data_IF_438443380603
#
_entry.id   IF_438443380603
#
_cell.length_a   1.000
_cell.length_b   1.000
_cell.length_c   1.000
_cell.angle_alpha   90.00
_cell.angle_beta   90.00
_cell.angle_gamma   90.00
#
_symmetry.space_group_name_H-M   'P 1'
#
loop_
_entity.id
_entity.type
_entity.pdbx_description
1 polymer ?
#
# COMPACT_ATOMS: atom_id res chain seq x y z
N UNK A 1 26.82 -3.16 14.62
CA UNK A 1 27.56 -3.65 13.53
C UNK A 1 29.18 -3.03 14.58
N UNK A 2 30.14 -3.89 14.11
CA UNK A 2 31.66 -3.37 14.63
C UNK A 2 32.23 -2.51 13.88
N UNK A 3 31.89 -2.67 12.06
CA UNK A 3 32.33 -1.50 11.58
C UNK A 3 32.37 -0.17 11.59
N UNK A 4 31.11 0.60 12.23
CA UNK A 4 30.66 2.02 12.28
C UNK A 4 29.47 2.13 13.46
N UNK A 5 29.68 0.80 15.15
CA UNK A 5 28.91 1.34 15.92
C UNK A 5 27.08 1.15 15.88
N UNK A 6 26.84 1.27 14.91
CA UNK A 6 25.14 1.03 14.41
C UNK A 6 24.49 -0.13 15.01
N UNK A 7 23.50 -0.02 16.08
CA UNK A 7 22.67 -1.20 16.74
C UNK A 7 21.49 -1.38 16.49
N UNK A 8 21.52 -2.78 15.93
CA UNK A 8 20.26 -3.33 14.95
C UNK A 8 19.48 -4.41 15.88
N UNK A 9 18.06 -4.07 15.78
CA UNK A 9 17.27 -4.87 16.69
C UNK A 9 16.88 -6.54 16.26
N UNK A 10 17.35 -6.57 14.73
CA UNK A 10 17.94 -8.55 14.34
C UNK A 10 19.04 -8.50 14.25
N UNK A 11 19.29 -10.18 13.77
CA UNK A 11 20.41 -10.58 13.14
C UNK A 11 20.22 -10.56 11.35
N UNK A 12 18.83 -10.17 10.70
CA UNK A 12 18.65 -10.31 9.50
C UNK A 12 18.91 -8.83 9.01
N UNK A 13 18.55 -7.75 9.79
CA UNK A 13 18.75 -6.61 9.40
C UNK A 13 20.52 -6.25 9.71
N UNK A 14 21.23 -6.48 10.47
CA UNK A 14 22.76 -6.22 10.57
C UNK A 14 22.93 -6.93 8.94
N UNK A 15 23.09 -7.91 9.01
CA UNK A 15 23.76 -9.03 7.82
C UNK A 15 22.91 -8.50 6.65
N UNK A 16 21.73 -7.50 6.69
CA UNK A 16 21.46 -6.70 5.22
C UNK A 16 21.84 -5.50 5.42
N UNK A 17 22.87 -5.12 6.26
CA UNK A 17 23.44 -3.61 6.89
C UNK A 17 24.83 -4.11 6.38
N UNK A 18 25.08 -4.92 6.46
CA UNK A 18 26.78 -5.40 6.19
C UNK A 18 27.14 -5.23 4.76
N UNK A 19 25.78 -5.65 4.07
CA UNK A 19 26.32 -5.31 2.42
C UNK A 19 26.20 -3.49 2.38
N UNK A 20 26.36 -3.15 2.96
CA UNK A 20 26.14 -1.47 2.51
C UNK A 20 28.12 -1.75 2.60
N UNK A 21 28.55 -2.32 4.14
CA UNK A 21 30.45 -2.23 3.57
C UNK A 21 30.91 -3.08 2.54
N UNK A 22 30.16 -4.11 2.81
CA UNK A 22 30.66 -5.47 1.67
C UNK A 22 30.73 -4.75 0.06
N UNK A 23 29.81 -3.60 -0.21
CA UNK A 23 28.86 -3.53 -1.56
C UNK A 23 28.05 -3.93 -2.26
N UNK A 24 28.00 -5.30 -1.45
CA UNK A 24 27.56 -6.72 -2.16
C UNK A 24 25.91 -5.81 -2.50
N UNK A 25 25.71 -6.10 -3.99
CA UNK A 25 24.43 -5.96 -4.41
C UNK A 25 23.76 -7.26 -5.15
N UNK A 26 22.89 -8.29 -3.78
CA UNK A 26 22.30 -9.77 -4.85
C UNK A 26 21.52 -9.46 -5.62
N UNK A 27 20.72 -8.73 -5.55
CA UNK A 27 19.76 -8.40 -6.28
C UNK A 27 19.55 -7.28 -7.96
N UNK A 28 19.91 -8.50 -8.81
CA UNK A 28 20.47 -7.73 -10.28
C UNK A 28 18.53 -7.39 -11.20
N UNK A 29 19.19 -6.85 -11.65
CA UNK A 29 17.69 -6.07 -13.11
C UNK A 29 18.04 -6.63 -13.88
N UNK A 30 17.29 -7.73 -14.53
CA UNK A 30 17.47 -8.34 -15.81
C UNK A 30 17.42 -7.82 -16.68
N UNK A 31 16.36 -6.57 -17.16
CA UNK A 31 16.44 -5.79 -17.95
C UNK A 31 17.35 -4.48 -17.96
N UNK A 32 18.33 -4.12 -17.19
CA UNK A 32 19.90 -3.14 -17.12
C UNK A 32 20.84 -3.74 -16.41
N UNK A 33 20.83 -4.57 -15.82
CA UNK A 33 21.81 -5.22 -14.96
C UNK A 33 22.06 -4.67 -13.87
N UNK A 34 21.05 -3.14 -13.52
CA UNK A 34 21.90 -2.63 -12.39
C UNK A 34 20.99 -3.58 -11.13
N UNK A 35 22.08 -3.50 -9.88
CA UNK A 35 22.00 -4.38 -8.87
C UNK A 35 21.82 -3.70 -7.32
N UNK A 36 20.83 -4.54 -6.32
CA UNK A 36 20.39 -3.75 -5.05
C UNK A 36 20.28 -4.81 -4.80
N UNK A 37 20.79 -3.89 -2.75
CA UNK A 37 21.28 -4.28 -1.80
C UNK A 37 19.55 -5.17 -1.00
N UNK A 38 18.64 -4.55 -1.73
CA UNK A 38 17.36 -5.10 -1.02
C UNK A 38 16.25 -5.31 -2.27
N UNK A 39 15.58 -6.46 -2.11
CA UNK A 39 14.69 -7.16 -3.25
C UNK A 39 13.72 -6.59 -3.59
N UNK A 40 12.97 -5.51 -2.25
CA UNK A 40 11.98 -4.47 -2.53
C UNK A 40 12.35 -3.50 -3.45
N UNK A 41 13.79 -2.58 -3.38
CA UNK A 41 14.05 -1.57 -4.10
C UNK A 41 14.35 -2.15 -5.28
N UNK A 42 14.95 -3.67 -5.76
CA UNK A 42 14.62 -4.28 -6.83
C UNK A 42 13.55 -3.97 -7.57
N UNK A 43 12.15 -4.39 -7.01
CA UNK A 43 10.77 -4.85 -7.67
C UNK A 43 10.30 -2.82 -7.94
N UNK A 44 10.75 -2.24 -6.64
CA UNK A 44 10.22 -0.66 -7.13
C UNK A 44 10.65 0.28 -7.99
N UNK A 45 12.55 -1.15 -8.54
CA UNK A 45 13.04 -0.21 -9.69
C UNK A 45 12.54 -1.08 -11.19
N UNK A 46 12.18 -2.00 -10.90
CA UNK A 46 11.79 -2.61 -11.77
C UNK A 46 10.09 -1.89 -12.83
N UNK A 47 9.71 -1.32 -12.21
CA UNK A 47 8.46 -0.40 -12.16
C UNK A 47 8.92 0.79 -13.20
N UNK A 48 10.16 0.96 -13.39
CA UNK A 48 10.96 2.44 -13.80
C UNK A 48 10.90 2.13 -15.36
N UNK A 49 10.94 0.16 -15.73
CA UNK A 49 10.79 0.09 -16.91
C UNK A 49 9.50 -0.10 -17.60
N UNK A 50 8.62 0.10 -16.76
CA UNK A 50 6.62 -0.19 -16.92
C UNK A 50 6.16 1.40 -16.84
N UNK A 51 5.37 1.80 -17.19
CA UNK A 51 4.30 2.76 -17.55
C UNK A 51 3.65 2.37 -16.04
N UNK A 52 3.72 1.37 -15.19
CA UNK A 52 2.82 1.10 -14.59
C UNK A 52 3.10 1.97 -13.11
N UNK A 53 1.80 1.72 -12.51
CA UNK A 53 1.76 3.13 -11.49
C UNK A 53 0.91 2.67 -10.49
N UNK A 54 1.02 1.65 -9.82
CA UNK A 54 0.14 0.99 -8.80
C UNK A 54 -0.44 1.68 -7.68
N UNK A 55 -0.32 2.88 -7.70
CA UNK A 55 -0.57 3.45 -6.51
C UNK A 55 -1.12 4.98 -7.11
N UNK A 56 -2.62 4.89 -7.08
CA UNK A 56 -3.00 6.13 -7.62
C UNK A 56 -3.47 6.85 -6.82
N UNK A 57 -3.18 8.66 -7.06
CA UNK A 57 -4.40 9.65 -5.83
C UNK A 57 -5.63 9.54 -6.73
N UNK A 58 -6.82 8.81 -5.75
CA UNK A 58 -8.25 9.42 -6.03
C UNK A 58 -8.46 10.46 -6.42
N UNK A 59 -7.44 11.35 -5.66
CA UNK A 59 -8.44 12.99 -5.95
C UNK A 59 -8.05 13.51 -7.54
N UNK A 60 -6.95 13.36 -7.82
CA UNK A 60 -6.05 13.98 -9.01
C UNK A 60 -5.61 12.89 -9.68
N UNK A 61 -6.04 11.23 -9.76
CA UNK A 61 -5.56 10.41 -10.51
C UNK A 61 -4.57 10.43 -10.88
N UNK A 62 -3.22 11.07 -10.37
CA UNK A 62 -1.61 10.90 -10.21
C UNK A 62 -1.66 9.40 -9.90
N UNK A 63 -0.88 8.62 -10.56
CA UNK A 63 -0.32 7.68 -10.61
C UNK A 63 1.49 7.91 -9.88
N UNK A 64 1.49 6.59 -9.02
CA UNK A 64 2.94 6.56 -8.45
C UNK A 64 3.57 5.69 -8.33
N UNK A 65 4.79 5.05 -8.80
CA UNK A 65 5.30 4.02 -8.30
C UNK A 65 5.79 3.27 -6.93
N UNK A 66 5.43 4.02 -5.80
CA UNK A 66 6.05 3.43 -4.73
C UNK A 66 4.42 4.72 -3.79
N UNK A 67 4.16 4.08 -2.67
CA UNK A 67 3.44 4.37 -1.49
C UNK A 67 3.54 5.40 -0.90
N UNK A 68 4.31 5.36 -0.23
CA UNK A 68 5.42 6.79 0.34
C UNK A 68 5.50 8.11 -0.74
N UNK A 69 6.00 8.08 -1.68
CA UNK A 69 5.69 9.61 -2.73
C UNK A 69 4.02 9.67 -2.68
N UNK A 70 2.97 8.36 -2.85
CA UNK A 70 1.81 9.13 -2.92
C UNK A 70 1.31 9.50 -1.39
N UNK A 71 1.66 9.41 -0.64
CA UNK A 71 1.26 9.73 1.30
C UNK A 71 1.72 11.17 1.15
N UNK A 72 3.37 11.25 0.67
CA UNK A 72 3.56 12.99 0.55
C UNK A 72 2.56 13.61 -0.57
N UNK A 73 2.32 13.23 -1.74
CA UNK A 73 1.83 13.65 -2.34
C UNK A 73 0.06 14.41 -2.09
N UNK A 74 -0.55 13.14 -1.45
CA UNK A 74 -1.86 13.59 -0.35
C UNK A 74 -1.77 14.69 0.77
N UNK A 75 -0.22 14.97 1.21
CA UNK A 75 0.04 16.00 2.33
C UNK A 75 -0.14 17.24 1.25
N UNK A 76 0.45 17.31 0.10
CA UNK A 76 0.24 18.23 -0.56
C UNK A 76 -0.83 18.50 -0.61
N UNK A 77 -1.73 18.01 -0.89
CA UNK A 77 -3.27 18.55 -1.00
C UNK A 77 -3.78 19.14 0.33
N UNK A 78 -3.58 18.39 0.95
CA UNK A 78 -4.01 19.07 2.78
C UNK A 78 -3.26 20.12 2.93
N UNK A 79 -2.24 20.48 2.47
CA UNK A 79 -1.11 22.06 2.61
C UNK A 79 -2.22 23.02 1.57
N UNK A 80 -2.79 22.63 0.42
CA UNK A 80 -2.97 23.72 -0.14
C UNK A 80 -4.49 23.72 0.29
N UNK A 81 -5.11 22.81 0.94
CA UNK A 81 -6.49 23.42 1.41
C UNK A 81 -7.43 22.64 1.28
N UNK A 82 -7.00 21.86 -0.24
CA UNK A 82 -7.98 21.36 -1.28
C UNK A 82 -7.99 19.87 -0.21
N UNK A 83 -9.49 19.59 0.39
CA UNK A 83 -9.44 18.77 1.39
C UNK A 83 -9.44 17.14 0.41
N UNK A 84 -8.67 16.51 0.50
CA UNK A 84 -8.31 14.66 -0.41
C UNK A 84 -9.71 14.52 0.14
N UNK A 85 -10.64 14.59 -1.18
CA UNK A 85 -11.69 13.82 -1.10
C UNK A 85 -11.73 12.78 -2.48
N UNK A 86 -12.02 11.64 -2.24
CA UNK A 86 -12.40 10.78 -3.38
C UNK A 86 -13.31 10.34 -3.94
N UNK A 87 -13.82 10.59 -4.86
CA UNK A 87 -15.25 11.00 -5.75
C UNK A 87 -15.12 9.96 -6.22
N UNK A 88 -16.72 8.93 -5.71
CA UNK A 88 -16.63 7.36 -6.13
C UNK A 88 -17.72 7.90 -8.10
N UNK A 89 -16.78 7.09 -9.10
CA UNK A 89 -17.08 7.30 -10.32
C UNK A 89 -18.43 6.58 -10.83
N UNK A 90 -19.46 5.76 -10.17
CA UNK A 90 -20.59 5.63 -10.40
C UNK A 90 -21.43 6.23 -9.72
N UNK A 91 -21.45 6.89 -8.65
CA UNK A 91 -22.62 7.60 -8.12
C UNK A 91 -22.02 9.19 -7.71
N UNK A 92 -21.09 9.62 -7.63
CA UNK A 92 -20.34 10.95 -7.49
C UNK A 92 -20.46 11.24 -6.23
N UNK A 93 -21.33 10.42 -5.43
CA UNK A 93 -20.76 10.25 -3.79
C UNK A 93 -19.38 10.32 -3.38
N UNK A 94 -18.92 11.72 -2.40
CA UNK A 94 -17.77 12.39 -2.19
C UNK A 94 -17.45 11.75 -0.81
N UNK A 95 -15.98 10.76 -0.75
CA UNK A 95 -15.41 10.29 0.63
C UNK A 95 -14.40 11.19 1.07
N UNK A 96 -13.85 10.87 2.69
CA UNK A 96 -12.45 11.66 3.09
C UNK A 96 -11.44 11.23 2.98
N UNK A 97 -11.57 9.37 2.36
CA UNK A 97 -10.33 8.46 2.58
C UNK A 97 -10.79 7.77 0.79
N UNK A 98 -9.72 7.18 0.37
CA UNK A 98 -9.89 5.70 -0.09
C UNK A 98 -10.34 4.24 0.34
N UNK A 99 -9.84 3.98 1.86
CA UNK A 99 -10.45 2.96 2.05
C UNK A 99 -12.00 2.91 2.24
N UNK A 100 -12.62 4.31 2.86
CA UNK A 100 -14.07 4.42 2.97
C UNK A 100 -14.39 4.87 1.31
N UNK A 101 -14.03 5.26 0.46
CA UNK A 101 -14.71 4.69 -1.21
C UNK A 101 -14.31 3.36 -1.67
N UNK A 102 -13.22 2.89 -1.34
CA UNK A 102 -13.37 1.31 -1.52
C UNK A 102 -14.46 0.44 -1.06
N UNK A 103 -14.21 0.69 0.53
CA UNK A 103 -15.66 -0.24 1.07
C UNK A 103 -17.28 0.27 0.52
N UNK A 104 -17.06 1.61 0.07
CA UNK A 104 -18.53 2.05 -0.52
C UNK A 104 -18.81 1.10 -1.75
N UNK A 105 -17.91 1.10 -2.82
CA UNK A 105 -17.61 0.21 -4.13
C UNK A 105 -18.12 -1.09 -3.97
N UNK A 106 -18.15 -1.97 -2.39
CA UNK A 106 -18.94 -3.10 -1.93
C UNK A 106 -20.38 -3.09 -2.24
N UNK A 107 -21.24 -1.82 -1.80
CA UNK A 107 -22.07 -1.43 -2.23
C UNK A 107 -22.88 -1.79 -3.71
N UNK A 108 -21.71 -1.22 -4.56
CA UNK A 108 -22.32 -0.83 -6.67
C UNK A 108 -21.54 -2.99 -6.85
N UNK A 109 -20.66 -3.66 -5.92
CA UNK A 109 -20.42 -5.16 -6.65
C UNK A 109 -21.61 -5.68 -6.10
N UNK A 110 -22.26 -5.69 -4.66
CA UNK A 110 -22.75 -6.76 -4.17
C UNK A 110 -21.82 -7.24 -3.34
N UNK A 111 -20.48 -7.07 -3.89
CA UNK A 111 -20.14 -8.20 -2.73
C UNK A 111 -19.74 -8.31 -1.02
N UNK A 112 -20.11 -9.24 -0.07
CA UNK A 112 -19.85 -9.30 0.81
C UNK A 112 -18.49 -10.38 1.80
N UNK A 113 -17.41 -9.53 1.74
CA UNK A 113 -16.45 -10.38 1.87
C UNK A 113 -16.29 -11.18 3.37
N UNK A 114 -17.17 -10.96 4.29
CA UNK A 114 -16.98 -11.18 5.57
C UNK A 114 -18.12 -12.20 5.79
N UNK A 115 -18.68 -13.16 5.85
CA UNK A 115 -19.40 -14.28 5.99
C UNK A 115 -18.96 -14.71 7.94
N UNK A 116 -20.59 -15.01 8.47
CA UNK A 116 -20.47 -15.75 9.20
C UNK A 116 -20.53 -17.43 9.39
N UNK A 117 -19.33 -17.93 9.65
CA UNK A 117 -19.54 -18.99 10.16
C UNK A 117 -20.36 -20.60 10.34
N UNK A 118 -21.41 -19.89 11.13
CA UNK A 118 -22.21 -20.04 11.89
C UNK A 118 -23.64 -20.23 11.00
N UNK A 119 -23.94 -19.23 10.58
CA UNK A 119 -25.33 -19.15 10.12
C UNK A 119 -25.33 -18.83 8.35
N UNK A 120 -24.15 -18.45 7.87
CA UNK A 120 -23.58 -18.57 6.55
C UNK A 120 -23.83 -16.92 6.01
N UNK A 121 -24.69 -16.31 7.03
CA UNK A 121 -24.71 -14.93 6.77
C UNK A 121 -23.74 -14.22 6.52
N UNK A 122 -23.43 -13.38 5.20
CA UNK A 122 -22.61 -12.82 4.55
C UNK A 122 -22.64 -10.78 5.20
N UNK A 123 -21.40 -10.43 5.09
CA UNK A 123 -21.56 -9.21 5.91
C UNK A 123 -20.98 -7.99 4.61
N UNK A 124 -20.69 -7.02 4.39
CA UNK A 124 -19.68 -6.18 3.56
C UNK A 124 -18.95 -5.36 4.59
N UNK A 125 -19.07 -5.15 6.28
CA UNK A 125 -17.86 -5.06 7.19
C UNK A 125 -17.66 -6.34 8.16
N UNK A 126 -16.69 -6.03 8.45
CA UNK A 126 -16.08 -6.86 9.90
C UNK A 126 -16.81 -6.72 10.70
N UNK A 127 -17.07 -5.27 11.53
CA UNK A 127 -17.45 -5.16 12.42
C UNK A 127 -18.82 -5.72 12.71
N UNK A 128 -19.83 -5.35 11.25
CA UNK A 128 -20.98 -5.90 11.11
C UNK A 128 -21.44 -7.77 11.61
N UNK A 129 -20.20 -8.19 10.98
CA UNK A 129 -20.19 -9.84 11.22
C UNK A 129 -20.20 -9.94 13.07
N UNK A 130 -19.11 -9.25 13.90
CA UNK A 130 -18.96 -9.23 14.81
C UNK A 130 -19.54 -9.16 15.43
N UNK A 131 -20.29 -7.92 15.87
CA UNK A 131 -21.75 -7.77 16.25
C UNK A 131 -22.80 -8.69 15.70
N UNK A 132 -23.49 -9.45 14.85
CA UNK A 132 -24.09 -10.50 14.20
C UNK A 132 -23.68 -11.70 14.88
N UNK A 133 -22.25 -11.69 15.60
CA UNK A 133 -21.80 -13.07 16.11
C UNK A 133 -22.17 -13.25 17.02
N UNK A 134 -21.88 -11.93 18.38
CA UNK A 134 -22.74 -12.01 19.23
C UNK A 134 -23.95 -12.24 19.26
N UNK A 135 -24.97 -12.39 18.19
CA UNK A 135 -26.63 -12.76 18.88
C UNK A 135 -26.52 -14.34 18.16
N UNK A 136 -25.36 -15.23 18.48
CA UNK A 136 -25.67 -16.37 18.28
C UNK A 136 -25.16 -16.81 19.99
#
# INVERSE_FOLDING_TARGET
CESCNKTFPSRSKLERHFLIHTGQKPFKCSSCGKSFRQSTHLKIHQLTHTEERPFQCCFCQKGFKIQSKLMKHKQLHARNKTFPMCKCDRCEKIFPSSSKLQRHYLIHTGQKPFGCNVCGKAFRQSAHLKRHQLTH
#
